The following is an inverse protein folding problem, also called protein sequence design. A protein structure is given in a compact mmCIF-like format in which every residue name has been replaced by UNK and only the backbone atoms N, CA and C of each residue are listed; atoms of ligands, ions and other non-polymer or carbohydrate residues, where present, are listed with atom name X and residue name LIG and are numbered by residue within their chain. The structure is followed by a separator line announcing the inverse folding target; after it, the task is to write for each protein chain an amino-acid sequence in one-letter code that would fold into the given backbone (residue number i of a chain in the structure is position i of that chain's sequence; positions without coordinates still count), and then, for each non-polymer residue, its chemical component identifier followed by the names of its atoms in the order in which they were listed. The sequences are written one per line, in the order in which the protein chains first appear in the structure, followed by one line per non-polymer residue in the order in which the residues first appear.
data_IF_712293707474
#
_entry.id   IF_712293707474
#
_cell.length_a   1.000
_cell.length_b   1.000
_cell.length_c   1.000
_cell.angle_alpha   90.00
_cell.angle_beta   90.00
_cell.angle_gamma   90.00
#
_symmetry.space_group_name_H-M   'P 1'
#
loop_
_entity.id
_entity.type
_entity.pdbx_description
1 polymer ?
#
# COMPACT_ATOMS: atom_id res chain seq x y z
N UNK A 1 -19.83 36.37 24.13
CA UNK A 1 -19.14 35.36 24.85
C UNK A 1 -18.79 34.55 23.40
N UNK A 2 -17.81 34.59 22.54
CA UNK A 2 -17.66 33.26 21.47
C UNK A 2 -16.15 32.92 21.60
N UNK A 3 -17.02 31.24 21.79
CA UNK A 3 -15.47 31.03 22.18
C UNK A 3 -14.89 30.60 20.72
N UNK A 4 -13.50 30.91 20.77
CA UNK A 4 -12.81 30.38 19.93
C UNK A 4 -12.64 28.90 19.91
N UNK A 5 -12.94 28.45 18.55
CA UNK A 5 -12.74 26.97 18.22
C UNK A 5 -10.75 27.28 17.79
N UNK A 6 -10.27 25.85 18.80
CA UNK A 6 -9.05 25.78 18.55
C UNK A 6 -8.56 24.72 17.36
N UNK A 7 -7.87 25.64 16.41
CA UNK A 7 -7.24 24.46 15.29
C UNK A 7 -7.31 23.51 16.00
N UNK A 8 -7.63 22.28 15.39
CA UNK A 8 -7.32 21.28 15.65
C UNK A 8 -5.93 21.41 14.53
N UNK A 9 -4.94 20.96 15.46
CA UNK A 9 -3.40 21.19 14.60
C UNK A 9 -3.41 19.75 13.86
N UNK A 10 -3.85 19.60 12.64
CA UNK A 10 -3.27 18.54 12.15
C UNK A 10 -2.15 18.25 11.78
N UNK A 11 -1.58 17.19 12.76
CA UNK A 11 -0.34 16.57 13.10
C UNK A 11 0.21 16.97 11.49
N UNK A 12 1.48 18.00 11.52
CA UNK A 12 2.81 17.85 10.29
C UNK A 12 2.59 16.01 10.01
N UNK A 13 2.15 15.46 8.46
CA UNK A 13 2.48 14.18 8.40
C UNK A 13 3.90 14.12 9.00
N UNK A 14 4.23 13.32 9.29
CA UNK A 14 5.02 12.74 9.81
C UNK A 14 5.62 11.99 8.28
N UNK A 15 7.03 12.67 8.05
CA UNK A 15 7.42 12.46 6.81
C UNK A 15 7.50 10.94 6.46
N UNK A 16 6.24 10.15 6.16
CA UNK A 16 6.35 8.91 6.01
C UNK A 16 7.31 8.87 4.69
N UNK A 17 8.45 7.73 4.64
CA UNK A 17 9.13 7.70 4.17
C UNK A 17 8.37 7.68 2.13
N UNK A 18 8.51 8.53 1.23
CA UNK A 18 7.87 9.06 0.45
C UNK A 18 7.54 7.53 -0.60
N UNK A 19 7.96 6.64 -0.12
CA UNK A 19 7.21 5.06 -0.35
C UNK A 19 6.07 5.09 -0.29
N UNK A 20 5.52 4.71 -1.75
CA UNK A 20 4.38 4.78 -2.34
C UNK A 20 4.27 3.35 -3.55
N UNK A 21 3.47 2.51 -2.80
CA UNK A 21 3.40 1.23 -4.24
C UNK A 21 1.74 1.77 -4.58
N UNK A 22 2.12 1.82 -5.86
CA UNK A 22 0.75 2.27 -6.91
C UNK A 22 0.56 0.50 -8.00
N UNK A 23 -0.09 -0.06 -7.89
CA UNK A 23 -0.63 -1.45 -8.79
C UNK A 23 -1.84 -0.94 -9.28
N UNK A 24 -1.44 -1.07 -10.95
CA UNK A 24 -2.00 -0.94 -11.76
C UNK A 24 -2.83 -2.75 -12.45
N UNK A 25 -3.94 -3.10 -11.74
CA UNK A 25 -4.34 -4.49 -11.16
C UNK A 25 -6.33 -4.52 -12.26
N UNK A 26 -6.27 -4.90 -13.15
CA UNK A 26 -7.59 -5.28 -13.66
C UNK A 26 -8.20 -6.54 -12.91
N UNK A 27 -8.60 -6.59 -11.83
CA UNK A 27 -9.32 -7.66 -11.31
C UNK A 27 -10.98 -7.99 -11.11
N UNK A 28 -11.25 -7.09 -11.79
CA UNK A 28 -12.69 -7.05 -12.31
C UNK A 28 -13.52 -6.77 -10.81
N UNK A 29 -14.62 -6.34 -10.93
CA UNK A 29 -15.67 -5.70 -9.97
C UNK A 29 -15.93 -7.03 -8.63
N UNK A 30 -15.55 -6.38 -7.28
CA UNK A 30 -15.60 -7.34 -6.34
C UNK A 30 -14.94 -8.10 -5.90
N UNK A 31 -13.73 -7.81 -6.84
CA UNK A 31 -12.16 -8.17 -6.19
C UNK A 31 -11.78 -7.04 -5.33
N UNK A 32 -10.52 -7.59 -4.66
CA UNK A 32 -9.55 -6.58 -3.53
C UNK A 32 -8.20 -7.21 -3.99
N UNK A 33 -7.29 -6.35 -4.16
CA UNK A 33 -6.13 -6.84 -4.38
C UNK A 33 -5.54 -6.57 -2.81
N UNK A 34 -4.80 -7.29 -1.85
CA UNK A 34 -4.00 -7.41 -1.44
C UNK A 34 -2.39 -7.63 -1.45
N UNK A 35 -1.47 -7.01 -0.40
CA UNK A 35 -0.23 -6.60 -0.45
C UNK A 35 0.19 -7.79 0.57
N UNK A 36 0.92 -8.58 0.82
CA UNK A 36 1.88 -9.87 1.66
C UNK A 36 2.96 -9.63 1.11
N UNK A 37 3.88 -9.47 2.62
CA UNK A 37 5.79 -9.06 2.47
C UNK A 37 5.82 -9.11 3.99
N UNK A 38 7.47 -8.36 4.18
CA UNK A 38 7.77 -8.73 5.69
C UNK A 38 8.96 -7.19 5.90
N UNK A 39 7.88 -6.43 6.00
CA UNK A 39 8.27 -4.72 6.06
C UNK A 39 6.79 -4.00 6.12
N UNK A 40 7.27 -3.08 7.26
CA UNK A 40 6.24 -1.60 6.73
C UNK A 40 4.90 -1.70 6.61
N UNK A 41 4.87 -2.71 8.37
CA UNK A 41 3.63 -2.73 8.48
C UNK A 41 2.98 -4.06 7.51
N UNK A 42 3.82 -4.26 6.77
CA UNK A 42 3.09 -6.08 6.54
C UNK A 42 3.59 -7.03 6.41
N UNK A 43 2.65 -8.10 6.19
CA UNK A 43 2.86 -9.65 7.24
C UNK A 43 2.93 -10.39 5.99
N UNK A 44 3.52 -11.64 6.23
CA UNK A 44 3.39 -12.96 5.24
C UNK A 44 2.74 -13.61 5.30
N UNK A 45 1.85 -13.71 6.73
CA UNK A 45 1.00 -14.11 7.04
C UNK A 45 -1.11 -13.47 6.67
N UNK A 46 -0.45 -12.01 6.87
CA UNK A 46 -2.28 -11.74 6.65
C UNK A 46 -1.97 -10.67 5.61
N UNK A 47 -2.55 -10.89 4.66
CA UNK A 47 -2.34 -9.80 3.33
C UNK A 47 -3.02 -8.31 4.02
N UNK A 48 -2.86 -7.55 3.56
CA UNK A 48 -3.26 -6.00 3.66
C UNK A 48 -3.88 -5.76 2.98
N UNK A 49 -5.29 -5.37 2.13
CA UNK A 49 -5.84 -4.25 1.15
C UNK A 49 -5.55 -3.86 0.78
N UNK A 50 -4.97 -3.40 -0.29
CA UNK A 50 -4.77 -2.04 -1.27
C UNK A 50 -5.90 -0.83 -1.09
N UNK A 51 -5.50 0.50 -0.94
CA UNK A 51 -6.62 1.53 -1.06
C UNK A 51 -6.86 1.54 -2.68
N UNK A 52 -8.18 1.77 -2.81
CA UNK A 52 -8.85 1.82 -4.44
C UNK A 52 -8.35 3.29 -4.61
N UNK A 53 -8.26 3.53 -5.90
CA UNK A 53 -8.38 4.80 -5.84
C UNK A 53 -8.73 5.43 -8.04
N UNK A 54 -8.52 4.38 -8.43
CA UNK A 54 -9.17 4.94 -9.66
C UNK A 54 -9.26 2.98 -10.19
N UNK A 55 -10.38 2.97 -10.94
CA UNK A 55 -10.28 1.36 -11.71
C UNK A 55 -9.18 0.77 -12.71
N UNK A 56 -8.81 -0.49 -12.23
CA UNK A 56 -7.36 -0.62 -12.37
C UNK A 56 -6.39 -0.18 -11.52
N UNK A 57 -6.73 0.81 -10.58
CA UNK A 57 -5.06 1.58 -10.01
C UNK A 57 -5.51 1.32 -7.94
N UNK A 58 -4.71 0.96 -7.68
CA UNK A 58 -4.92 1.13 -6.64
C UNK A 58 -3.66 1.51 -5.69
N UNK A 59 -3.35 1.97 -4.88
CA UNK A 59 -2.57 2.66 -3.91
C UNK A 59 -2.39 2.28 -2.68
N UNK A 60 -1.05 1.77 -2.13
CA UNK A 60 -0.66 1.26 -1.03
C UNK A 60 0.31 1.81 -0.64
N UNK A 61 0.57 2.31 0.92
CA UNK A 61 1.75 3.29 1.30
C UNK A 61 2.06 2.51 3.05
N UNK A 62 3.27 2.12 3.23
CA UNK A 62 3.62 1.24 4.72
C UNK A 62 2.94 2.28 5.61
N UNK A 63 2.72 1.50 6.94
CA UNK A 63 2.30 2.34 7.88
C UNK A 63 3.37 2.68 8.77
N UNK A 64 4.20 2.21 8.37
CA UNK A 64 5.59 1.99 9.95
C UNK A 64 7.00 2.59 8.30
N UNK A 65 7.90 2.96 8.89
CA UNK A 65 8.87 3.77 8.12
C UNK A 65 9.80 2.10 7.57
N UNK A 66 10.15 2.17 6.65
CA UNK A 66 10.92 0.92 6.36
C UNK A 66 12.88 1.13 6.29
N UNK A 67 13.54 0.38 7.06
CA UNK A 67 14.51 0.48 7.72
C UNK A 67 15.21 0.16 6.24
N UNK A 68 15.12 -0.59 5.47
CA UNK A 68 15.51 -1.27 4.40
C UNK A 68 14.46 -1.93 3.20
N UNK A 69 15.08 -1.75 1.98
CA UNK A 69 14.33 -2.81 0.89
C UNK A 69 13.44 -4.07 1.21
N UNK A 70 12.62 -3.78 1.35
CA UNK A 70 11.46 -5.10 1.74
C UNK A 70 10.57 -5.71 0.05
N UNK A 71 10.78 -6.52 0.83
CA UNK A 71 9.93 -7.83 -0.58
C UNK A 71 8.46 -8.25 -0.47
N UNK A 72 7.80 -8.05 -1.33
CA UNK A 72 6.22 -7.82 -1.12
C UNK A 72 5.63 -8.25 -2.54
N UNK A 73 4.67 -9.00 -2.18
CA UNK A 73 3.66 -9.64 -3.25
C UNK A 73 2.04 -9.43 -2.96
N UNK A 74 1.82 -9.34 -4.92
CA UNK A 74 0.48 -9.05 -4.48
C UNK A 74 -0.61 -9.78 -4.94
N UNK A 75 -1.62 -10.33 -3.98
CA UNK A 75 -2.61 -11.45 -3.99
C UNK A 75 -4.27 -11.18 -4.92
N UNK A 76 -4.63 -11.08 -5.33
CA UNK A 76 -6.23 -11.09 -5.84
C UNK A 76 -6.64 -12.43 -4.50
N UNK A 77 -7.96 -11.07 -3.79
CA UNK A 77 -8.58 -11.25 -3.22
C UNK A 77 -7.99 -12.39 -1.33
N UNK A 78 -6.19 -12.19 -1.73
CA UNK A 78 -5.18 -12.91 -1.00
C UNK A 78 -5.45 -14.18 -1.09
N UNK A 79 -6.02 -14.78 -2.21
CA UNK A 79 -6.17 -16.48 -2.62
C UNK A 79 -4.86 -16.16 -3.68
N UNK A 80 -5.16 -15.39 -4.89
CA UNK A 80 -4.40 -15.83 -6.09
C UNK A 80 -3.15 -14.97 -5.87
N UNK A 81 -2.19 -15.68 -6.02
CA UNK A 81 -0.72 -14.72 -6.31
C UNK A 81 -0.75 -14.31 -7.51
N UNK A 82 0.20 -12.83 -7.61
CA UNK A 82 0.37 -12.04 -8.93
C UNK A 82 1.82 -13.13 -9.29
N UNK A 83 1.16 -13.27 -10.71
CA UNK A 83 2.60 -14.23 -11.76
C UNK A 83 3.34 -13.65 -11.77
N UNK A 84 3.95 -11.80 -11.66
CA UNK A 84 4.88 -11.36 -11.39
C UNK A 84 6.32 -11.61 -11.05
N UNK A 85 5.36 -12.31 -9.66
CA UNK A 85 6.24 -12.45 -8.22
C UNK A 85 5.91 -12.04 -6.81
N UNK A 86 7.20 -11.66 -6.57
CA UNK A 86 7.65 -10.99 -5.58
C UNK A 86 8.54 -9.38 -6.11
N UNK A 87 7.82 -8.75 -5.57
CA UNK A 87 8.31 -7.18 -5.82
C UNK A 87 9.04 -6.76 -4.44
N UNK A 88 9.92 -6.10 -5.20
CA UNK A 88 11.05 -5.15 -3.91
C UNK A 88 10.76 -3.55 -4.05
N UNK A 89 9.95 -3.20 -2.80
CA UNK A 89 10.07 -2.24 -2.44
C UNK A 89 10.85 -1.69 -1.87
N UNK A 90 11.67 -0.05 -2.04
CA UNK A 90 12.94 0.43 -1.58
C UNK A 90 12.31 1.55 -0.75
N UNK A 91 12.92 1.89 0.73
CA UNK A 91 13.01 3.23 1.67
C UNK A 91 12.46 4.02 0.74
N UNK A 92 11.24 5.18 0.71
CA UNK A 92 11.50 6.67 0.07
C UNK A 92 10.67 6.22 -1.31
N UNK A 93 10.83 5.20 -1.81
CA UNK A 93 10.70 5.38 -3.51
C UNK A 93 8.73 4.97 -3.69
N UNK A 94 9.01 5.35 -4.78
CA UNK A 94 7.32 5.29 -5.56
C UNK A 94 7.71 4.26 -6.63
N UNK A 95 7.08 3.23 -6.23
CA UNK A 95 6.70 1.86 -7.19
C UNK A 95 6.00 2.13 -7.61
N UNK A 96 5.50 1.54 -9.24
CA UNK A 96 4.57 1.60 -10.20
C UNK A 96 4.46 0.22 -10.34
N UNK A 97 3.24 -0.67 -10.47
CA UNK A 97 3.50 -2.07 -10.72
C UNK A 97 2.09 -2.61 -11.73
N UNK A 98 2.21 -3.24 -12.13
CA UNK A 98 1.00 -4.17 -13.03
C UNK A 98 0.71 -5.54 -13.06
N UNK A 99 0.50 -5.79 -11.56
CA UNK A 99 0.51 -7.42 -11.26
C UNK A 99 -0.61 -7.72 -12.62
N UNK A 100 -0.38 -9.26 -12.49
CA UNK A 100 -1.10 -9.89 -13.23
C UNK A 100 -1.32 -11.32 -12.42
N UNK A 101 -2.63 -11.22 -12.96
CA UNK A 101 -3.91 -12.75 -11.70
C UNK A 101 -4.66 -13.49 -12.83
#
# INVERSE_FOLDING_TARGET
MFAAAVPVAAKPPKKKANTLLTATIFIGIGNKPFIRGNGGGLSSEKGIAMEFVEIGKWSWAPSEELDGPIELQLYRNDEDPDKSGTLTLEPGQKLTVSPEF
#
